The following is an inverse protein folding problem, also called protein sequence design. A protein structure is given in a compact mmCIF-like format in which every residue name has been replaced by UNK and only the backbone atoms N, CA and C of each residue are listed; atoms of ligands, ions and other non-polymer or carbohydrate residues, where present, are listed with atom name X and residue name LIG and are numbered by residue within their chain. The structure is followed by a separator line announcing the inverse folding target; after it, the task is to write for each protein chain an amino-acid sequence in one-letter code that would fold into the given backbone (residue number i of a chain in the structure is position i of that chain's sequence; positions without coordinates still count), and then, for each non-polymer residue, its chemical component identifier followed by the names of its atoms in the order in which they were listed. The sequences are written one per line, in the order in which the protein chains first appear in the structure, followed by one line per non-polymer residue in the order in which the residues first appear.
data_IF_419548855660
#
_entry.id   IF_419548855660
#
_cell.length_a   1.000
_cell.length_b   1.000
_cell.length_c   1.000
_cell.angle_alpha   90.00
_cell.angle_beta   90.00
_cell.angle_gamma   90.00
#
_symmetry.space_group_name_H-M   'P 1'
#
loop_
_entity.id
_entity.type
_entity.pdbx_description
1 polymer ?
#
# COMPACT_ATOMS: atom_id res chain seq x y z
N UNK A 1 7.07 3.39 13.56
CA UNK A 1 5.84 2.51 13.98
C UNK A 1 6.15 1.16 14.61
N UNK A 2 7.33 1.06 15.01
CA UNK A 2 7.48 -0.69 15.05
C UNK A 2 7.80 -0.08 17.26
N UNK A 3 8.01 1.28 17.17
CA UNK A 3 8.28 1.34 18.53
C UNK A 3 7.10 1.28 19.36
N UNK A 4 6.11 2.42 18.61
CA UNK A 4 4.82 2.10 18.91
C UNK A 4 4.09 1.08 18.68
N UNK A 5 3.99 0.40 18.10
CA UNK A 5 3.58 -1.18 18.64
C UNK A 5 4.06 -1.94 19.70
N UNK A 6 5.64 -1.55 19.70
CA UNK A 6 6.01 -2.13 20.93
C UNK A 6 5.12 -1.57 22.46
N UNK A 7 5.40 -0.24 22.61
CA UNK A 7 4.40 0.29 23.49
C UNK A 7 2.94 -0.29 23.58
N UNK A 8 2.09 -0.68 22.66
CA UNK A 8 0.44 -1.44 22.80
C UNK A 8 1.20 -2.18 23.18
N UNK A 9 1.51 -3.27 22.62
CA UNK A 9 1.98 -4.62 23.31
C UNK A 9 2.44 -4.76 24.07
N UNK A 10 3.33 -3.75 25.34
CA UNK A 10 3.96 -4.71 26.08
C UNK A 10 2.73 -3.32 27.51
N UNK A 11 1.68 -2.73 27.00
CA UNK A 11 1.02 -1.95 27.93
C UNK A 11 -0.49 -1.62 27.53
N UNK A 12 -1.48 -2.78 26.73
CA UNK A 12 -2.47 -2.36 26.12
C UNK A 12 -3.73 -1.91 26.96
N UNK A 13 -3.32 -2.73 28.27
CA UNK A 13 -4.53 -2.43 29.75
C UNK A 13 -5.03 -1.06 29.47
N UNK A 14 -3.17 -0.24 30.22
CA UNK A 14 -2.99 0.90 30.34
C UNK A 14 -3.85 2.22 29.00
N UNK A 15 -3.85 1.44 27.80
CA UNK A 15 -4.68 2.54 26.68
C UNK A 15 -6.08 2.35 26.94
N UNK A 16 -6.37 0.77 26.82
CA UNK A 16 -7.85 0.67 26.75
C UNK A 16 -9.37 1.51 27.92
N UNK A 17 -8.16 1.42 29.08
CA UNK A 17 -8.79 1.91 30.41
C UNK A 17 -8.86 3.51 30.19
N UNK A 18 -8.33 4.57 29.61
CA UNK A 18 -8.75 5.83 29.13
C UNK A 18 -9.97 6.12 28.54
N UNK A 19 -10.14 4.75 27.84
CA UNK A 19 -11.66 5.02 27.13
C UNK A 19 -12.71 4.47 27.84
N UNK A 20 -12.52 3.22 27.97
CA UNK A 20 -13.83 2.62 29.13
C UNK A 20 -13.40 2.05 30.17
N UNK A 21 -14.16 2.48 31.20
CA UNK A 21 -14.00 1.56 32.62
C UNK A 21 -14.61 0.09 32.79
N UNK A 22 -15.01 -0.55 31.82
CA UNK A 22 -15.62 -1.77 32.04
C UNK A 22 -14.71 -2.87 31.32
N UNK A 23 -14.52 -3.97 32.21
CA UNK A 23 -13.54 -4.73 32.71
C UNK A 23 -13.83 -5.72 31.29
N UNK A 24 -15.18 -6.05 30.72
CA UNK A 24 -14.83 -7.10 29.66
C UNK A 24 -14.84 -6.49 28.56
N UNK A 25 -15.03 -5.38 27.93
CA UNK A 25 -14.24 -4.46 26.89
C UNK A 25 -12.75 -4.31 26.92
N UNK A 26 -12.21 -4.18 28.27
CA UNK A 26 -11.18 -4.28 28.53
C UNK A 26 -10.50 -5.50 27.77
N UNK A 27 -10.99 -6.32 28.30
CA UNK A 27 -10.18 -7.84 28.38
C UNK A 27 -10.45 -7.84 26.47
N UNK A 28 -11.48 -7.85 25.90
CA UNK A 28 -11.54 -7.76 24.82
C UNK A 28 -10.71 -7.18 23.44
N UNK A 29 -10.45 -5.53 24.05
CA UNK A 29 -9.16 -4.69 23.39
C UNK A 29 -8.01 -5.28 23.50
N UNK A 30 -7.16 -5.52 25.09
CA UNK A 30 -6.00 -5.90 24.90
C UNK A 30 -5.62 -7.34 24.21
N UNK A 31 -6.71 -8.33 23.77
CA UNK A 31 -6.57 -9.40 22.97
C UNK A 31 -5.98 -8.86 21.02
N UNK A 32 -7.18 -7.99 21.46
CA UNK A 32 -7.41 -7.26 19.95
C UNK A 32 -5.59 -6.74 19.70
N UNK A 33 -5.23 -5.29 20.28
CA UNK A 33 -4.27 -4.60 20.76
C UNK A 33 -2.78 -5.73 20.43
N UNK A 34 -3.23 -6.67 21.03
CA UNK A 34 -1.36 -7.79 21.08
C UNK A 34 -1.87 -8.18 20.13
N UNK A 35 -2.77 -8.94 19.07
CA UNK A 35 -2.71 -9.58 17.56
C UNK A 35 -2.62 -8.10 16.43
N UNK A 36 -2.80 -6.72 16.80
CA UNK A 36 -2.65 -5.71 15.88
C UNK A 36 -1.03 -5.43 15.88
N UNK A 37 -0.99 -5.11 17.20
CA UNK A 37 0.48 -4.80 17.42
C UNK A 37 1.78 -4.91 16.54
N UNK A 38 2.03 -6.07 16.62
CA UNK A 38 3.03 -6.72 15.71
C UNK A 38 3.07 -6.60 14.28
N UNK A 39 1.56 -6.29 13.85
CA UNK A 39 1.77 -6.06 12.55
C UNK A 39 2.10 -4.11 12.22
N UNK A 40 2.12 -3.29 12.75
CA UNK A 40 2.25 -1.68 12.76
C UNK A 40 3.33 -1.89 11.76
N UNK A 41 4.41 -2.33 11.94
CA UNK A 41 5.52 -2.74 11.09
C UNK A 41 5.02 -2.45 9.63
N UNK A 42 4.42 -3.81 9.87
CA UNK A 42 4.32 -4.10 8.14
C UNK A 42 3.32 -3.11 7.03
N UNK A 43 2.35 -2.52 8.15
CA UNK A 43 1.34 -1.69 7.46
C UNK A 43 2.53 -0.12 7.40
N UNK A 44 3.05 -0.04 8.23
CA UNK A 44 4.08 1.24 7.70
C UNK A 44 4.62 1.03 6.36
N UNK A 45 5.54 -0.37 6.18
CA UNK A 45 5.84 -0.23 5.28
C UNK A 45 5.04 -0.48 3.65
N UNK A 46 3.94 -1.24 3.69
CA UNK A 46 3.14 -1.12 3.17
C UNK A 46 2.15 0.14 2.16
N UNK A 47 2.51 1.25 3.62
CA UNK A 47 2.08 2.76 3.09
C UNK A 47 2.97 3.43 2.70
N UNK A 48 4.44 2.89 3.02
CA UNK A 48 5.53 4.20 2.93
C UNK A 48 5.81 3.10 1.62
N UNK A 49 5.56 2.55 0.97
CA UNK A 49 6.10 2.05 -0.56
C UNK A 49 4.76 2.65 -1.47
N UNK A 50 3.62 2.14 -0.59
CA UNK A 50 2.64 2.66 -1.51
C UNK A 50 2.29 4.17 -1.66
N UNK A 51 2.64 5.06 -0.97
CA UNK A 51 2.83 6.82 -1.13
C UNK A 51 4.32 6.92 -2.15
N UNK A 52 4.99 6.34 -2.24
CA UNK A 52 6.02 6.42 -2.94
C UNK A 52 5.81 6.16 -4.48
N UNK A 53 5.17 4.83 -4.78
CA UNK A 53 4.52 4.34 -6.00
C UNK A 53 3.85 5.42 -6.49
N UNK A 54 2.59 6.01 -5.68
CA UNK A 54 1.40 6.88 -6.14
C UNK A 54 2.52 8.09 -6.16
N UNK A 55 3.37 8.65 -5.93
CA UNK A 55 4.09 9.74 -5.90
C UNK A 55 4.60 9.92 -7.12
N UNK A 56 5.45 8.54 -7.86
CA UNK A 56 6.13 8.23 -8.87
C UNK A 56 4.87 8.10 -10.20
N UNK A 57 3.62 8.46 -10.09
CA UNK A 57 2.45 8.48 -11.01
C UNK A 57 1.99 7.01 -11.30
N UNK A 58 2.54 5.96 -10.46
CA UNK A 58 1.52 4.67 -10.36
C UNK A 58 1.21 4.70 -9.50
N UNK A 59 -0.34 4.68 -9.85
CA UNK A 59 -1.93 4.50 -8.46
C UNK A 59 -2.54 3.48 -8.44
N UNK A 60 -2.19 2.50 -9.51
CA UNK A 60 -3.54 1.41 -10.11
C UNK A 60 -2.67 0.10 -9.28
N UNK A 61 -1.22 0.03 -9.11
CA UNK A 61 -0.46 -1.52 -8.81
C UNK A 61 -0.70 -0.94 -7.48
N UNK A 62 -0.80 0.20 -6.16
CA UNK A 62 -0.95 -0.20 -4.85
C UNK A 62 -1.86 -0.12 -4.77
N UNK A 63 -3.26 0.32 -5.49
CA UNK A 63 -4.59 0.13 -5.27
C UNK A 63 -5.27 -1.59 -5.75
N UNK A 64 -5.10 -2.16 -6.15
CA UNK A 64 -4.97 -3.54 -6.59
C UNK A 64 -4.46 -4.25 -5.74
N UNK A 65 -2.94 -3.94 -4.99
CA UNK A 65 -2.44 -4.95 -4.31
C UNK A 65 -3.27 -4.78 -2.79
N UNK A 66 -3.45 -2.94 -2.67
CA UNK A 66 -4.52 -3.24 -1.05
C UNK A 66 -5.59 -3.34 -1.44
N UNK A 67 -6.36 -3.47 -2.63
CA UNK A 67 -8.22 -4.41 -2.51
C UNK A 67 -7.67 -5.65 -2.34
N UNK A 68 -6.88 -6.21 -3.11
CA UNK A 68 -6.60 -8.07 -3.15
C UNK A 68 -6.25 -8.30 -1.80
N UNK A 69 -5.32 -8.01 -0.82
CA UNK A 69 -4.95 -8.05 -0.15
C UNK A 69 -6.02 -7.94 1.26
N UNK A 70 -6.51 -6.91 0.81
CA UNK A 70 -7.84 -6.68 2.09
C UNK A 70 -9.11 -7.01 2.03
N UNK A 71 -9.68 -6.98 1.40
CA UNK A 71 -10.67 -7.44 0.44
C UNK A 71 -10.69 -8.99 0.02
N UNK A 72 -10.31 -9.28 -1.04
CA UNK A 72 -9.86 -10.77 -1.34
C UNK A 72 -9.13 -11.56 -0.04
N UNK A 73 -7.90 -11.74 0.44
CA UNK A 73 -6.96 -12.35 0.81
C UNK A 73 -8.02 -12.11 2.34
N UNK A 74 -7.97 -11.00 2.79
CA UNK A 74 -8.53 -10.21 4.69
C UNK A 74 -9.85 -11.03 4.33
N UNK A 75 -10.60 -10.32 3.81
CA UNK A 75 -12.37 -11.21 3.86
C UNK A 75 -11.93 -12.31 3.92
N UNK A 76 -11.19 -13.09 3.43
CA UNK A 76 -11.57 -14.64 3.06
C UNK A 76 -11.13 -15.26 4.14
N UNK A 77 -9.98 -14.74 4.26
CA UNK A 77 -9.42 -15.40 6.12
C UNK A 77 -10.42 -15.37 7.13
N UNK A 78 -10.40 -13.95 7.10
CA UNK A 78 -12.07 -13.35 8.69
C UNK A 78 -12.74 -14.71 8.26
N UNK A 79 -13.28 -14.81 7.25
CA UNK A 79 -14.49 -16.00 7.20
C UNK A 79 -13.92 -16.68 7.76
N UNK A 80 -13.13 -17.46 7.00
CA UNK A 80 -12.22 -19.01 7.28
C UNK A 80 -11.90 -19.34 8.77
N UNK A 81 -11.35 -18.31 9.32
CA UNK A 81 -10.82 -18.67 11.00
C UNK A 81 -11.68 -18.29 11.87
N UNK A 82 -12.75 -17.31 11.49
CA UNK A 82 -13.80 -17.07 12.31
C UNK A 82 -14.75 -18.35 12.32
N UNK A 83 -14.38 -19.22 11.27
CA UNK A 83 -15.39 -20.96 11.59
C UNK A 83 -15.08 -21.93 12.19
N UNK A 84 -13.49 -21.35 12.34
CA UNK A 84 -13.43 -22.42 13.43
C UNK A 84 -12.44 -21.74 14.67
N UNK A 85 -12.28 -20.50 14.99
CA UNK A 85 -11.42 -20.22 15.97
C UNK A 85 -12.69 -18.90 16.47
N UNK A 86 -13.51 -18.90 16.41
CA UNK A 86 -14.54 -17.55 16.80
C UNK A 86 -13.87 -16.34 16.46
N UNK A 87 -13.83 -15.62 17.82
CA UNK A 87 -13.42 -14.05 17.93
C UNK A 87 -11.89 -14.02 17.49
N UNK A 88 -11.09 -15.00 18.14
CA UNK A 88 -10.29 -14.51 17.81
C UNK A 88 -9.36 -15.34 16.50
N UNK A 89 -10.20 -15.82 15.58
CA UNK A 89 -10.04 -16.00 14.11
C UNK A 89 -9.93 -14.74 13.55
N UNK A 90 -11.67 -13.60 13.50
CA UNK A 90 -11.38 -12.36 12.89
C UNK A 90 -9.99 -11.68 13.39
N UNK A 91 -9.49 -11.75 14.35
CA UNK A 91 -8.31 -10.70 14.94
C UNK A 91 -7.26 -11.25 14.05
N UNK A 92 -6.82 -12.87 14.02
CA UNK A 92 -6.06 -13.34 12.93
C UNK A 92 -5.88 -13.13 11.82
N UNK A 93 -7.23 -12.95 11.15
CA UNK A 93 -7.46 -12.67 9.81
C UNK A 93 -6.90 -11.56 9.65
N UNK A 94 -7.33 -10.65 10.41
CA UNK A 94 -6.67 -8.96 10.13
C UNK A 94 -5.35 -8.99 10.25
N UNK A 95 -4.88 -9.26 11.15
CA UNK A 95 -3.43 -9.58 11.32
C UNK A 95 -2.60 -10.15 9.79
N UNK A 96 -3.00 -11.14 9.66
CA UNK A 96 -2.62 -11.83 8.54
C UNK A 96 -2.76 -11.28 7.17
N UNK A 97 -4.04 -10.03 6.93
CA UNK A 97 -4.38 -9.73 5.77
C UNK A 97 -3.17 -8.55 5.77
N UNK A 98 -2.25 -7.73 6.95
CA UNK A 98 -1.97 -6.67 6.97
C UNK A 98 -0.64 -6.94 6.80
N UNK A 99 0.07 -8.46 7.03
CA UNK A 99 1.20 -8.77 6.58
C UNK A 99 1.29 -9.17 5.36
N UNK A 100 0.49 -9.74 4.94
CA UNK A 100 0.19 -10.06 3.45
C UNK A 100 0.39 -8.83 2.53
N UNK A 101 -0.49 -7.83 2.91
CA UNK A 101 -0.44 -6.69 2.48
C UNK A 101 0.80 -5.92 2.51
N UNK A 102 1.68 -6.00 3.12
CA UNK A 102 2.80 -5.85 3.38
C UNK A 102 4.19 -6.64 2.76
N UNK A 103 4.11 -7.73 2.83
CA UNK A 103 4.92 -8.41 1.40
C UNK A 103 4.59 -8.21 0.36
N UNK A 104 3.27 -8.14 0.26
CA UNK A 104 3.15 -8.30 -1.38
C UNK A 104 3.22 -6.77 -1.92
N UNK A 105 3.36 -5.52 -0.84
CA UNK A 105 4.14 -4.66 -1.77
C UNK A 105 5.10 -4.40 -1.78
N UNK A 106 5.96 -5.10 -0.88
CA UNK A 106 7.49 -5.03 -0.95
C UNK A 106 7.86 -5.93 -2.21
N UNK A 107 7.07 -6.92 -2.09
CA UNK A 107 7.86 -7.54 -3.39
C UNK A 107 7.43 -6.82 -4.41
N UNK A 108 6.49 -6.72 -4.54
CA UNK A 108 6.22 -5.83 -6.01
C UNK A 108 6.85 -4.44 -6.01
N UNK A 109 7.38 -4.08 -4.96
CA UNK A 109 8.63 -2.79 -5.10
C UNK A 109 9.65 -3.35 -5.58
N UNK A 110 10.34 -4.61 -4.99
CA UNK A 110 11.22 -5.30 -4.60
C UNK A 110 11.24 -6.01 -6.67
N UNK A 111 10.57 -6.11 -6.91
CA UNK A 111 10.39 -7.02 -8.22
C UNK A 111 10.04 -5.83 -9.37
N UNK A 112 9.51 -4.40 -8.68
CA UNK A 112 9.35 -3.56 -9.71
C UNK A 112 9.91 -2.57 -10.29
N UNK A 113 10.89 -1.79 -9.29
CA UNK A 113 11.73 -0.95 -9.39
C UNK A 113 12.61 -0.92 -10.76
N UNK A 114 12.69 -2.50 -10.84
CA UNK A 114 13.08 -2.63 -12.16
C UNK A 114 12.45 -2.46 -13.41
N UNK A 115 11.14 -2.52 -13.33
CA UNK A 115 10.51 -2.04 -14.73
C UNK A 115 9.94 -0.43 -14.43
N UNK A 116 10.75 0.42 -14.37
CA UNK A 116 10.58 1.80 -14.28
C UNK A 116 10.37 2.45 -16.17
N UNK A 117 10.22 1.64 -16.99
CA UNK A 117 9.96 1.90 -18.37
C UNK A 117 9.29 0.84 -18.75
N UNK A 118 8.35 0.29 -18.62
CA UNK A 118 7.15 -0.59 -19.38
C UNK A 118 6.15 -1.69 -18.61
N UNK A 119 5.05 -0.95 -18.85
CA UNK A 119 3.82 -1.27 -19.68
C UNK A 119 2.63 -1.44 -19.08
N UNK A 120 1.61 -0.99 -17.73
CA UNK A 120 0.36 -1.52 -17.13
C UNK A 120 -0.75 -0.65 -16.58
N UNK A 121 0.09 0.72 -16.49
CA UNK A 121 -1.25 1.42 -16.02
C UNK A 121 -1.74 2.73 -17.38
N UNK A 122 -0.70 2.52 -18.09
CA UNK A 122 -1.15 3.85 -18.84
C UNK A 122 -2.26 3.06 -20.19
N UNK A 123 -2.86 1.79 -20.12
CA UNK A 123 -3.55 1.28 -21.30
C UNK A 123 -4.81 2.10 -21.47
N UNK A 124 -5.23 2.84 -20.86
CA UNK A 124 -6.29 3.93 -21.08
C UNK A 124 -5.63 5.55 -21.67
N UNK A 125 -4.55 6.01 -21.44
CA UNK A 125 -4.74 7.33 -21.71
C UNK A 125 -3.47 7.63 -23.18
N UNK A 126 -2.83 5.77 -23.08
CA UNK A 126 -1.89 5.74 -24.53
C UNK A 126 -2.24 5.54 -25.53
N UNK A 127 -3.82 4.28 -25.76
CA UNK A 127 -4.62 4.35 -26.55
C UNK A 127 -5.40 6.00 -27.02
N UNK A 128 -5.44 6.85 -26.32
CA UNK A 128 -6.33 7.88 -26.77
C UNK A 128 -5.53 8.65 -27.72
N UNK A 129 -3.81 8.77 -27.17
CA UNK A 129 -2.50 9.32 -27.53
C UNK A 129 -2.49 9.12 -29.14
N UNK A 130 -2.87 7.23 -29.42
CA UNK A 130 -2.36 7.01 -30.30
C UNK A 130 -3.83 6.92 -31.32
N UNK A 131 -4.77 7.06 -30.83
CA UNK A 131 -5.93 7.42 -31.45
C UNK A 131 -5.56 9.06 -31.95
N UNK A 132 -5.15 9.54 -31.38
CA UNK A 132 -4.99 11.03 -32.30
C UNK A 132 -3.82 11.26 -33.19
N UNK A 133 -2.65 10.08 -33.52
CA UNK A 133 -1.87 10.01 -34.48
C UNK A 133 -0.41 10.25 -33.92
N UNK A 134 -0.36 10.55 -32.81
CA UNK A 134 0.71 10.25 -32.13
C UNK A 134 1.92 8.92 -32.27
N UNK A 135 2.67 9.23 -33.17
CA UNK A 135 3.64 7.49 -33.68
C UNK A 135 4.41 7.39 -32.32
N UNK A 136 5.33 8.39 -31.51
CA UNK A 136 6.01 7.71 -30.10
C UNK A 136 5.59 8.27 -28.61
N UNK A 137 4.41 7.17 -28.39
CA UNK A 137 3.80 7.36 -27.23
C UNK A 137 5.09 7.12 -25.98
N UNK A 138 6.15 6.97 -26.23
CA UNK A 138 7.25 7.13 -25.49
C UNK A 138 8.02 8.15 -24.59
N UNK A 139 7.32 9.00 -25.72
CA UNK A 139 8.10 10.62 -25.34
C UNK A 139 6.84 11.44 -24.40
N UNK A 140 6.08 10.81 -23.68
CA UNK A 140 5.07 11.26 -23.42
C UNK A 140 4.67 10.83 -21.89
N UNK A 141 5.76 9.82 -21.21
CA UNK A 141 6.06 8.72 -20.03
C UNK A 141 6.20 9.83 -19.04
N UNK A 142 5.62 11.00 -18.80
CA UNK A 142 5.85 11.54 -17.39
C UNK A 142 6.20 10.96 -16.39
N UNK A 143 7.73 11.08 -15.78
CA UNK A 143 8.15 10.64 -14.37
C UNK A 143 9.78 11.36 -14.63
N UNK A 144 10.40 11.26 -15.31
CA UNK A 144 11.88 11.69 -15.34
C UNK A 144 12.71 12.01 -16.52
N UNK A 145 12.04 11.62 -17.87
CA UNK A 145 12.63 11.43 -19.24
C UNK A 145 11.95 13.07 -19.38
N UNK A 146 11.31 13.73 -19.32
CA UNK A 146 10.79 15.52 -19.87
C UNK A 146 12.02 15.72 -19.29
N UNK A 147 12.44 15.84 -18.18
CA UNK A 147 13.97 16.65 -17.66
C UNK A 147 14.90 16.55 -18.49
N UNK A 148 15.36 15.89 -19.40
CA UNK A 148 16.39 15.11 -20.02
C UNK A 148 16.31 16.67 -21.53
N UNK A 149 17.74 16.16 -21.88
CA UNK A 149 18.06 17.41 -23.30
C UNK A 149 16.77 16.74 -24.36
N UNK A 150 15.81 17.69 -24.92
CA UNK A 150 15.07 17.60 -25.62
C UNK A 150 15.33 18.59 -26.75
N UNK A 151 16.18 17.27 -27.20
CA UNK A 151 16.56 17.37 -28.93
C UNK A 151 16.04 18.18 -29.96
N UNK A 152 14.48 17.79 -29.49
CA UNK A 152 13.36 18.23 -30.41
C UNK A 152 12.71 19.31 -30.27
N UNK A 153 12.47 20.48 -29.21
CA UNK A 153 11.73 21.84 -28.98
C UNK A 153 13.52 22.64 -29.42
N UNK A 154 12.47 23.60 -29.77
CA UNK A 154 13.28 24.82 -30.30
C UNK A 154 13.84 25.28 -29.09
N UNK A 155 15.00 25.22 -28.88
CA UNK A 155 15.74 26.21 -28.03
C UNK A 155 15.23 27.80 -27.90
N UNK A 156 14.49 27.70 -27.11
CA UNK A 156 14.30 29.64 -26.82
C UNK A 156 15.48 30.27 -26.76
N UNK A 157 16.44 30.87 -27.63
CA UNK A 157 17.94 31.32 -27.14
C UNK A 157 17.36 32.90 -26.87
N UNK A 158 17.26 33.40 -25.59
CA UNK A 158 16.50 34.35 -24.84
C UNK A 158 17.50 36.01 -26.06
N UNK A 159 17.00 36.55 -26.81
CA UNK A 159 17.52 37.64 -27.97
C UNK A 159 17.77 38.88 -26.78
N UNK A 160 19.14 38.81 -25.89
CA UNK A 160 19.83 40.09 -25.37
C UNK A 160 20.05 40.93 -26.16
#
# INVERSE_FOLDING_TARGET
MAVIGAVFFLFPEAFIRIFTPETDVIKIGMVYLQFLSPTFGFIAFSLILGRALNGAGDTFSPMVITLAAQVGIGLGLVILLSHFIGLNGVWLGIALSNVVQGIAMWLWYSTGYVLLTGGLPLFPSLFGVAALGYPKVSNYIGSWKEWGDRLDLPVEIPQV
#
